data_IF_983463119058
#
_entry.id   IF_983463119058
#
_cell.length_a   1.000
_cell.length_b   1.000
_cell.length_c   1.000
_cell.angle_alpha   90.00
_cell.angle_beta   90.00
_cell.angle_gamma   90.00
#
_symmetry.space_group_name_H-M   'P 1'
#
loop_
_entity.id
_entity.type
_entity.pdbx_description
1 polymer ?
#
# COMPACT_ATOMS: atom_id res chain seq x y z
N UNK A 1 34.21 -33.78 2.23
CA UNK A 1 34.94 -33.14 1.18
C UNK A 1 33.23 -31.95 0.89
N UNK A 2 34.20 -30.74 1.58
CA UNK A 2 33.35 -29.61 1.64
C UNK A 2 33.31 -28.74 0.16
N UNK A 3 32.02 -28.59 -0.44
CA UNK A 3 31.83 -27.13 -0.61
C UNK A 3 30.96 -27.04 -1.84
N UNK A 4 29.86 -26.65 -2.23
CA UNK A 4 29.47 -24.92 -1.79
C UNK A 4 28.00 -24.04 -2.15
N UNK A 5 27.67 -23.27 -0.77
CA UNK A 5 26.01 -23.06 -1.00
C UNK A 5 26.48 -21.75 -1.54
N UNK A 6 26.02 -21.81 -2.85
CA UNK A 6 25.37 -20.24 -4.04
C UNK A 6 24.09 -19.79 -3.25
N UNK A 7 24.18 -18.53 -2.28
CA UNK A 7 23.49 -18.26 -2.17
C UNK A 7 23.09 -16.80 -2.90
N UNK A 8 22.00 -17.15 -4.29
CA UNK A 8 21.99 -16.10 -4.83
C UNK A 8 20.71 -15.37 -4.31
N UNK A 9 21.08 -14.55 -3.53
CA UNK A 9 19.99 -12.95 -3.00
C UNK A 9 19.68 -11.85 -4.06
N UNK A 10 18.85 -12.07 -4.92
CA UNK A 10 18.76 -10.80 -6.32
C UNK A 10 17.75 -9.78 -5.18
N UNK A 11 18.64 -8.66 -5.00
CA UNK A 11 17.78 -7.09 -4.61
C UNK A 11 17.91 -6.39 -5.86
N UNK A 12 16.70 -5.93 -6.42
CA UNK A 12 16.39 -5.45 -7.13
C UNK A 12 15.96 -3.98 -5.87
N UNK A 13 16.95 -2.67 -6.13
CA UNK A 13 16.14 -1.41 -5.17
C UNK A 13 16.25 -0.61 -6.16
N UNK A 14 14.49 -0.23 -6.35
CA UNK A 14 14.07 0.94 -7.33
C UNK A 14 14.91 2.14 -6.09
N UNK A 15 15.57 3.04 -6.62
CA UNK A 15 16.35 3.90 -6.49
C UNK A 15 15.31 5.12 -6.94
N UNK A 16 14.80 6.18 -6.22
CA UNK A 16 14.97 7.81 -6.23
C UNK A 16 15.02 8.38 -5.11
N UNK A 17 16.60 9.21 -5.91
CA UNK A 17 17.24 10.32 -5.44
C UNK A 17 16.58 11.99 -6.01
N UNK A 18 16.76 12.44 -5.00
CA UNK A 18 16.80 14.01 -5.46
C UNK A 18 15.97 14.75 -5.18
N UNK A 19 16.60 16.11 -4.06
CA UNK A 19 16.51 16.81 -3.24
C UNK A 19 16.01 18.37 -4.17
N UNK A 20 15.81 19.79 -3.74
CA UNK A 20 16.47 20.68 -2.97
C UNK A 20 16.08 21.05 -1.68
N UNK A 21 17.06 21.49 -0.49
CA UNK A 21 16.90 21.73 0.50
C UNK A 21 16.91 23.61 0.17
N UNK A 22 15.66 24.00 1.15
CA UNK A 22 15.73 26.05 0.61
C UNK A 22 15.49 25.96 2.39
N UNK A 23 16.68 26.95 2.62
CA UNK A 23 16.81 27.93 3.81
C UNK A 23 17.18 29.49 3.48
N UNK A 24 16.89 29.78 4.47
CA UNK A 24 17.12 31.40 4.88
C UNK A 24 15.86 31.89 5.49
N UNK A 25 15.47 32.18 6.72
CA UNK A 25 15.93 33.34 7.67
C UNK A 25 15.55 35.09 7.52
N UNK A 26 15.40 35.45 8.41
CA UNK A 26 15.39 36.32 8.45
C UNK A 26 13.58 37.36 9.06
N UNK A 27 13.21 37.96 10.17
CA UNK A 27 13.60 39.12 11.12
C UNK A 27 12.61 39.84 10.40
N UNK A 28 12.06 40.42 11.49
CA UNK A 28 11.28 41.74 11.83
C UNK A 28 10.82 42.55 10.56
N UNK A 29 9.42 43.06 11.14
CA UNK A 29 9.72 45.10 11.40
C UNK A 29 7.69 45.23 11.50
N UNK A 30 7.08 45.33 13.30
CA UNK A 30 6.90 46.51 13.10
C UNK A 30 4.98 45.91 12.80
N UNK A 31 4.06 46.74 13.54
CA UNK A 31 3.98 47.56 14.88
C UNK A 31 2.42 47.27 14.96
N UNK A 32 2.06 47.89 16.23
CA UNK A 32 0.62 47.59 16.71
C UNK A 32 -0.22 48.96 16.21
N UNK A 33 -1.81 48.65 16.31
CA UNK A 33 -2.42 48.71 16.57
C UNK A 33 -3.90 48.24 17.32
N UNK A 34 -4.04 48.67 18.53
CA UNK A 34 -4.89 48.59 19.34
C UNK A 34 -6.04 49.45 19.56
N UNK A 35 -6.85 49.50 19.08
CA UNK A 35 -8.39 49.34 19.26
C UNK A 35 -9.52 48.38 19.74
N UNK A 36 -10.28 48.83 20.90
CA UNK A 36 -11.22 48.88 21.50
C UNK A 36 -12.37 48.51 20.48
N UNK A 37 -13.20 47.71 21.11
CA UNK A 37 -14.77 47.68 21.42
C UNK A 37 -15.57 47.96 19.70
N UNK A 38 -16.27 46.84 19.59
CA UNK A 38 -17.83 46.93 19.21
C UNK A 38 -18.74 45.80 19.35
N UNK A 39 -19.32 45.19 19.89
CA UNK A 39 -20.03 44.31 20.49
C UNK A 39 -21.45 44.52 19.04
N UNK A 40 -21.39 43.40 18.18
CA UNK A 40 -22.77 42.75 17.97
C UNK A 40 -22.17 41.62 17.63
N UNK A 41 -23.33 40.58 18.30
CA UNK A 41 -23.61 39.46 17.85
C UNK A 41 -24.97 39.70 17.39
N UNK A 42 -24.63 39.64 16.12
CA UNK A 42 -25.59 39.29 15.16
C UNK A 42 -25.99 38.67 14.00
N UNK A 43 -26.19 37.59 14.61
CA UNK A 43 -26.87 36.56 13.46
C UNK A 43 -26.21 36.55 11.74
N UNK A 44 -25.17 35.58 11.99
CA UNK A 44 -24.83 35.21 10.12
C UNK A 44 -25.38 34.11 10.47
N UNK A 45 -26.15 33.39 9.36
CA UNK A 45 -26.52 31.93 9.04
C UNK A 45 -25.72 31.00 9.12
N UNK A 46 -25.95 29.83 9.31
CA UNK A 46 -25.25 28.73 9.45
C UNK A 46 -24.68 28.26 8.40
N UNK A 47 -24.67 28.75 7.42
CA UNK A 47 -24.99 28.58 5.61
C UNK A 47 -22.84 28.66 5.53
N UNK A 48 -22.25 29.44 6.40
CA UNK A 48 -20.80 29.62 6.18
C UNK A 48 -20.08 28.54 6.42
N UNK A 49 -20.49 27.39 7.20
CA UNK A 49 -19.55 26.23 8.22
C UNK A 49 -19.54 25.21 6.93
N UNK A 50 -20.38 25.09 6.05
CA UNK A 50 -20.43 23.89 4.53
C UNK A 50 -19.34 24.46 3.84
N UNK A 51 -18.74 25.08 3.54
CA UNK A 51 -17.69 25.43 2.52
C UNK A 51 -16.40 24.76 2.84
N UNK A 52 -16.00 25.21 4.52
CA UNK A 52 -14.74 24.54 4.24
C UNK A 52 -14.68 23.27 4.53
N UNK A 53 -15.48 22.48 5.24
CA UNK A 53 -16.04 20.94 5.67
C UNK A 53 -15.89 20.43 4.12
N UNK A 54 -16.59 20.96 2.97
CA UNK A 54 -16.53 20.53 1.60
C UNK A 54 -15.56 20.41 1.04
N UNK A 55 -14.55 21.59 1.08
CA UNK A 55 -13.05 21.23 0.40
C UNK A 55 -12.18 20.50 1.02
N UNK A 56 -12.13 20.16 2.41
CA UNK A 56 -11.56 18.75 2.92
C UNK A 56 -11.83 17.57 2.35
N UNK A 57 -13.13 17.23 1.66
CA UNK A 57 -13.84 16.28 1.13
C UNK A 57 -12.87 15.80 -0.15
N UNK A 58 -13.26 16.93 -0.98
CA UNK A 58 -12.82 16.86 -2.36
C UNK A 58 -11.21 16.79 -2.19
N UNK A 59 -10.52 17.24 -2.06
CA UNK A 59 -8.96 16.89 -1.58
C UNK A 59 -8.47 15.79 -1.27
N UNK A 60 -9.25 15.32 -0.50
CA UNK A 60 -9.38 13.90 0.43
C UNK A 60 -9.44 12.90 -0.45
N UNK A 61 -10.40 13.26 -1.24
CA UNK A 61 -11.31 12.38 -2.31
C UNK A 61 -10.44 12.30 -3.52
N UNK A 62 -9.86 13.10 -4.09
CA UNK A 62 -8.77 13.12 -5.30
C UNK A 62 -7.37 12.62 -4.66
N UNK A 63 -7.39 12.25 -3.72
CA UNK A 63 -5.79 11.57 -3.28
C UNK A 63 -6.40 10.39 -2.74
N UNK A 64 -7.11 9.86 -2.55
CA UNK A 64 -7.67 8.76 -2.55
C UNK A 64 -8.20 7.82 -4.00
N UNK A 65 -8.90 8.94 -4.76
CA UNK A 65 -8.95 8.60 -6.08
C UNK A 65 -7.73 8.02 -6.91
N UNK A 66 -6.41 8.71 -6.56
CA UNK A 66 -5.07 8.51 -7.43
C UNK A 66 -4.72 7.53 -7.20
N UNK A 67 -4.82 6.45 -6.02
CA UNK A 67 -3.75 5.63 -5.41
C UNK A 67 -5.29 3.98 -5.52
N UNK A 68 -5.82 4.22 -6.23
CA UNK A 68 -6.56 2.89 -6.28
C UNK A 68 -6.46 1.78 -7.03
N UNK A 69 -5.44 2.11 -7.57
CA UNK A 69 -4.45 1.19 -8.76
C UNK A 69 -2.79 0.61 -7.93
N UNK A 70 -2.37 -0.78 -8.23
CA UNK A 70 -1.45 -1.27 -7.71
C UNK A 70 -1.23 -2.18 -8.93
N UNK A 71 0.33 -2.67 -9.13
CA UNK A 71 1.05 -3.27 -9.83
C UNK A 71 0.75 -4.77 -9.55
N UNK A 72 0.57 -5.62 -10.34
CA UNK A 72 1.17 -6.66 -9.98
C UNK A 72 1.59 -7.91 -11.27
N UNK A 73 2.25 -8.38 -11.12
CA UNK A 73 2.40 -10.08 -11.88
C UNK A 73 1.77 -10.84 -12.17
N UNK A 74 0.84 -10.96 -13.71
CA UNK A 74 -0.11 -11.82 -13.63
C UNK A 74 0.44 -12.62 -14.31
N UNK A 75 -0.10 -13.76 -14.51
CA UNK A 75 -0.02 -14.89 -15.38
C UNK A 75 -1.81 -15.05 -16.02
N UNK A 76 -1.46 -14.89 -17.19
CA UNK A 76 -2.90 -15.62 -17.64
C UNK A 76 -3.05 -16.58 -18.28
N UNK A 77 -2.14 -17.52 -18.86
CA UNK A 77 -2.30 -18.74 -19.49
C UNK A 77 -0.77 -19.72 -18.46
N UNK A 78 -0.80 -21.26 -18.32
CA UNK A 78 0.10 -21.62 -17.80
C UNK A 78 1.31 -21.66 -18.94
N UNK A 79 2.60 -21.59 -18.06
CA UNK A 79 3.77 -22.15 -19.16
C UNK A 79 4.03 -20.20 -20.05
N UNK A 80 3.26 -19.37 -19.62
CA UNK A 80 3.36 -18.16 -19.96
C UNK A 80 4.20 -17.06 -19.48
N UNK A 81 4.71 -16.36 -20.30
CA UNK A 81 5.52 -15.59 -19.04
C UNK A 81 4.64 -14.50 -18.47
N UNK A 82 4.93 -14.12 -17.33
CA UNK A 82 4.30 -13.30 -16.14
C UNK A 82 4.64 -11.67 -16.97
N UNK A 83 2.99 -11.15 -17.02
CA UNK A 83 2.84 -9.79 -17.65
C UNK A 83 2.84 -8.78 -16.24
N UNK A 84 3.59 -7.15 -15.85
CA UNK A 84 2.71 -6.72 -15.51
C UNK A 84 1.92 -5.76 -15.46
N UNK A 85 0.39 -5.81 -14.66
CA UNK A 85 -0.64 -5.54 -14.73
C UNK A 85 -1.15 -4.20 -13.67
N UNK A 86 -1.61 -3.25 -13.74
CA UNK A 86 -2.44 -2.84 -12.91
C UNK A 86 -4.04 -3.17 -12.68
N UNK A 87 -3.97 -2.98 -11.03
CA UNK A 87 -4.93 -3.95 -10.99
C UNK A 87 -5.66 -2.95 -9.95
N UNK A 88 -6.96 -2.66 -9.75
CA UNK A 88 -7.38 -1.59 -9.65
C UNK A 88 -7.92 -2.27 -7.73
N UNK A 89 -7.63 -1.60 -6.83
CA UNK A 89 -7.50 -1.81 -5.23
C UNK A 89 -8.96 -2.08 -5.08
N UNK A 90 -9.04 -3.59 -4.03
CA UNK A 90 -10.10 -3.75 -3.45
C UNK A 90 -10.74 -2.68 -2.12
N UNK A 91 -12.31 -2.24 -2.27
CA UNK A 91 -13.13 -0.92 -1.55
C UNK A 91 -12.59 -1.11 -0.11
N UNK A 92 -12.60 -2.42 0.54
CA UNK A 92 -11.78 -2.90 2.11
C UNK A 92 -11.66 -4.58 1.94
N UNK A 93 -10.65 -4.46 2.81
CA UNK A 93 -10.51 -5.69 3.26
C UNK A 93 -11.68 -6.29 3.87
N UNK A 94 -11.69 -7.95 3.99
CA UNK A 94 -12.36 -8.42 5.16
C UNK A 94 -12.11 -8.40 6.47
N UNK A 95 -12.87 -8.99 7.56
CA UNK A 95 -12.79 -8.86 8.43
C UNK A 95 -11.81 -8.98 9.80
N UNK A 96 -11.13 -10.35 8.75
CA UNK A 96 -9.74 -11.23 9.65
C UNK A 96 -8.39 -10.75 8.43
N UNK A 97 -9.18 -9.98 7.06
CA UNK A 97 -7.79 -9.99 6.41
C UNK A 97 -7.15 -8.08 6.68
N UNK A 98 -5.93 -8.45 6.25
CA UNK A 98 -5.01 -7.35 6.26
C UNK A 98 -4.67 -6.91 4.81
N UNK A 99 -4.43 -5.35 4.48
CA UNK A 99 -4.13 -5.38 3.15
C UNK A 99 -2.46 -4.73 3.49
N UNK A 100 -1.32 -5.30 2.59
CA UNK A 100 0.50 -4.78 2.74
C UNK A 100 0.95 -4.37 1.87
N UNK A 101 1.31 -3.31 1.89
CA UNK A 101 2.11 -2.92 1.03
C UNK A 101 3.96 -3.75 1.03
N UNK A 102 3.83 -4.39 -0.08
CA UNK A 102 4.59 -5.29 -0.05
C UNK A 102 6.15 -4.63 -0.87
N UNK A 103 7.32 -4.70 0.32
CA UNK A 103 8.58 -4.33 0.01
C UNK A 103 9.27 -5.37 -0.47
N UNK A 104 9.44 -6.68 -0.67
CA UNK A 104 9.74 -7.62 -1.34
C UNK A 104 9.31 -8.64 -0.91
N UNK A 105 8.85 -9.68 -2.26
CA UNK A 105 8.58 -11.02 -2.03
C UNK A 105 9.58 -11.95 -2.75
N UNK A 106 9.69 -13.43 -1.66
CA UNK A 106 10.34 -14.29 -2.49
C UNK A 106 10.46 -15.14 -3.65
N UNK A 107 11.01 -15.86 -4.51
CA UNK A 107 10.91 -16.23 -5.65
C UNK A 107 11.30 -17.65 -5.52
N UNK A 108 10.82 -18.72 -5.52
CA UNK A 108 10.80 -20.16 -5.12
C UNK A 108 10.59 -20.90 -6.31
N UNK A 109 11.31 -22.60 -6.29
CA UNK A 109 10.91 -23.27 -7.34
C UNK A 109 9.37 -23.40 -7.19
N UNK A 110 8.78 -23.53 -5.87
CA UNK A 110 7.20 -24.01 -6.39
C UNK A 110 6.39 -22.58 -6.96
N UNK A 111 6.79 -21.35 -7.27
CA UNK A 111 5.99 -20.29 -7.61
C UNK A 111 6.64 -20.64 -9.40
N UNK A 112 7.59 -21.05 -9.84
CA UNK A 112 7.95 -22.09 -11.25
C UNK A 112 7.03 -22.86 -11.44
N UNK A 113 6.78 -23.70 -10.71
CA UNK A 113 5.85 -25.08 -11.07
C UNK A 113 4.69 -24.74 -11.22
N UNK A 114 3.79 -24.03 -10.14
CA UNK A 114 2.72 -22.93 -10.22
C UNK A 114 2.56 -22.69 -11.72
N UNK A 115 3.51 -21.90 -12.07
CA UNK A 115 3.82 -20.78 -13.03
C UNK A 115 3.15 -21.88 -14.74
N UNK A 116 4.30 -23.03 -14.69
CA UNK A 116 3.84 -24.01 -15.84
C UNK A 116 2.85 -24.85 -15.43
N UNK A 117 1.81 -24.92 -15.12
CA UNK A 117 0.84 -25.63 -14.62
C UNK A 117 1.26 -27.40 -13.91
N UNK A 118 2.73 -27.54 -13.44
CA UNK A 118 3.48 -28.46 -12.77
C UNK A 118 3.10 -28.76 -11.24
N UNK A 119 2.00 -28.36 -11.07
CA UNK A 119 2.01 -28.26 -9.74
C UNK A 119 0.50 -28.71 -9.07
N UNK A 120 0.33 -29.86 -7.56
CA UNK A 120 -0.76 -30.54 -7.67
C UNK A 120 -2.04 -29.88 -7.67
N UNK A 121 -2.14 -28.59 -7.35
CA UNK A 121 -2.97 -27.56 -6.86
C UNK A 121 -3.09 -26.68 -7.90
N UNK A 122 -3.87 -25.97 -9.15
CA UNK A 122 -3.64 -25.29 -9.91
C UNK A 122 -4.58 -24.26 -9.48
N UNK A 123 -3.80 -22.57 -9.24
CA UNK A 123 -4.87 -21.89 -9.38
C UNK A 123 -5.57 -21.16 -10.36
N UNK A 124 -6.49 -20.77 -10.09
CA UNK A 124 -7.37 -19.94 -10.95
C UNK A 124 -6.89 -18.93 -12.04
N UNK A 125 -6.91 -18.62 -13.11
CA UNK A 125 -6.49 -18.15 -14.18
C UNK A 125 -7.44 -17.15 -14.18
N UNK A 126 -6.68 -15.78 -14.31
CA UNK A 126 -5.78 -15.13 -14.27
C UNK A 126 -5.23 -15.05 -12.79
N UNK A 127 -4.25 -15.24 -12.88
CA UNK A 127 -3.59 -15.39 -11.41
C UNK A 127 -2.35 -14.50 -11.06
N UNK A 128 -1.84 -13.89 -9.52
CA UNK A 128 -0.85 -13.08 -9.30
C UNK A 128 0.32 -14.84 -8.65
N UNK A 129 1.09 -15.02 -8.89
CA UNK A 129 2.12 -16.11 -8.02
C UNK A 129 2.61 -15.28 -6.74
N UNK A 130 3.14 -15.83 -6.00
CA UNK A 130 3.82 -15.39 -4.83
C UNK A 130 3.27 -15.49 -3.51
N UNK A 131 4.55 -16.90 -2.82
CA UNK A 131 4.00 -17.31 -1.92
C UNK A 131 4.27 -16.11 0.03
N UNK A 132 5.48 -16.05 -0.75
CA UNK A 132 6.16 -15.22 0.67
C UNK A 132 6.14 -13.85 0.45
N UNK A 133 5.91 -12.97 1.33
CA UNK A 133 6.33 -11.37 1.08
C UNK A 133 7.15 -10.97 2.56
N UNK A 134 7.39 -9.78 2.94
CA UNK A 134 7.68 -8.31 3.58
C UNK A 134 7.41 -6.98 3.35
N UNK A 135 6.43 -7.11 3.92
CA UNK A 135 5.91 -5.14 3.75
C UNK A 135 5.76 -4.54 5.22
N UNK A 136 4.60 -3.59 4.96
CA UNK A 136 4.21 -2.76 6.05
C UNK A 136 2.18 -3.26 5.88
N UNK A 137 1.87 -3.46 6.71
CA UNK A 137 0.38 -2.86 6.91
C UNK A 137 -0.19 -1.63 6.78
N UNK A 138 -0.57 -1.68 5.89
CA UNK A 138 -1.85 -0.31 5.31
C UNK A 138 -3.48 -0.03 5.67
N UNK A 139 -3.98 -1.52 5.80
CA UNK A 139 -5.50 -1.54 5.90
C UNK A 139 -5.26 -2.86 6.87
N UNK A 140 -6.68 -3.05 7.96
CA UNK A 140 -6.88 -3.86 8.63
C UNK A 140 -8.36 -4.03 8.99
N UNK A 141 -9.05 -5.48 8.39
CA UNK A 141 -10.16 -5.87 8.90
C UNK A 141 -11.01 -5.80 10.58
N UNK A 142 -11.96 -5.62 10.76
CA UNK A 142 -12.51 -5.25 12.20
C UNK A 142 -11.94 -6.29 12.80
N UNK A 143 -11.65 -7.43 12.73
CA UNK A 143 -11.63 -8.44 13.26
C UNK A 143 -10.17 -8.82 13.61
N UNK A 144 -9.44 -7.90 13.26
CA UNK A 144 -7.45 -8.19 13.50
C UNK A 144 -7.27 -7.47 14.75
N UNK A 145 -6.59 -8.56 15.46
CA UNK A 145 -6.48 -8.09 17.45
C UNK A 145 -4.85 -7.39 17.10
N UNK A 146 -4.37 -8.25 16.45
CA UNK A 146 -2.82 -8.25 16.68
C UNK A 146 -1.70 -7.64 16.00
N UNK A 147 -2.41 -6.78 14.45
CA UNK A 147 -1.51 -6.17 13.82
C UNK A 147 -2.16 -4.70 13.86
N UNK A 148 -1.34 -3.72 13.37
CA UNK A 148 -1.25 -2.32 13.82
C UNK A 148 -1.12 -1.75 12.18
N UNK A 149 -1.82 -0.77 11.48
CA UNK A 149 -1.71 -0.10 10.56
C UNK A 149 0.12 0.67 10.41
N UNK A 150 0.48 0.36 9.65
CA UNK A 150 2.36 0.41 9.89
C UNK A 150 3.24 -0.30 10.37
N UNK A 151 2.78 -1.73 10.57
CA UNK A 151 3.03 -2.67 11.46
C UNK A 151 4.41 -3.44 10.05
N UNK A 152 5.61 -3.56 10.38
CA UNK A 152 6.17 -4.94 9.24
C UNK A 152 6.41 -5.76 9.42
N UNK A 153 5.53 -6.58 8.86
CA UNK A 153 5.34 -7.79 8.17
C UNK A 153 6.18 -8.85 7.43
N UNK A 154 6.12 -9.95 7.86
CA UNK A 154 6.46 -10.84 6.80
C UNK A 154 5.29 -12.18 6.76
N UNK A 155 4.86 -12.30 5.80
CA UNK A 155 3.85 -13.52 5.67
C UNK A 155 4.22 -14.34 4.69
N UNK A 156 3.03 -15.44 5.04
CA UNK A 156 2.87 -16.48 3.61
C UNK A 156 1.59 -16.67 3.25
N UNK A 157 1.06 -15.90 2.12
CA UNK A 157 -0.03 -15.92 1.33
C UNK A 157 0.05 -17.80 0.81
N UNK A 158 -0.08 -18.76 1.33
CA UNK A 158 -0.35 -20.19 0.54
C UNK A 158 -1.61 -20.30 0.20
N UNK A 159 -2.35 -19.70 0.64
CA UNK A 159 -3.78 -19.63 -0.62
C UNK A 159 -4.46 -19.27 -1.33
N UNK A 160 -3.88 -17.83 -1.48
CA UNK A 160 -4.11 -16.64 -2.02
C UNK A 160 -2.49 -16.82 -3.62
N UNK A 161 -1.75 -16.98 -3.26
CA UNK A 161 -0.47 -16.79 -3.59
C UNK A 161 0.15 -15.05 -4.61
N UNK A 162 -0.65 -14.31 -3.71
CA UNK A 162 -0.72 -12.67 -4.19
C UNK A 162 0.60 -11.92 -3.89
N UNK A 163 1.72 -12.63 -3.62
CA UNK A 163 2.48 -11.96 -3.04
C UNK A 163 3.51 -10.79 -4.03
N UNK A 164 3.69 -11.30 -5.46
CA UNK A 164 4.47 -10.38 -6.47
C UNK A 164 3.70 -9.28 -6.68
N UNK A 165 3.28 -8.26 -5.94
CA UNK A 165 2.64 -7.11 -6.39
C UNK A 165 3.04 -6.39 -5.67
N UNK A 166 3.03 -4.60 -5.95
CA UNK A 166 2.78 -3.68 -4.69
C UNK A 166 2.31 -3.98 -3.56
N UNK A 167 1.02 -4.28 -3.74
CA UNK A 167 0.02 -4.53 -2.72
C UNK A 167 -0.73 -6.13 -2.61
N UNK A 168 -0.64 -6.43 -1.35
CA UNK A 168 -1.09 -8.03 -1.48
C UNK A 168 -2.27 -8.08 -0.37
N UNK A 169 -3.44 -8.66 -0.25
CA UNK A 169 -4.21 -9.04 1.09
C UNK A 169 -4.17 -10.59 1.82
N UNK A 170 -3.50 -10.55 2.53
CA UNK A 170 -3.17 -11.17 3.27
C UNK A 170 -4.34 -11.74 4.60
N UNK A 171 -4.49 -13.05 5.45
CA UNK A 171 -5.34 -13.06 6.40
C UNK A 171 -4.48 -12.72 7.49
N UNK A 172 -4.61 -12.49 8.67
CA UNK A 172 -4.07 -12.13 9.90
C UNK A 172 -3.22 -13.26 10.19
N UNK A 173 -3.73 -14.35 10.47
CA UNK A 173 -3.24 -15.83 11.20
C UNK A 173 -2.07 -16.22 10.01
N UNK A 174 -1.53 -15.82 8.80
CA UNK A 174 -0.49 -16.11 8.25
C UNK A 174 0.78 -15.14 8.17
N UNK A 175 0.70 -14.12 9.24
CA UNK A 175 1.26 -12.92 9.12
C UNK A 175 2.22 -12.99 10.63
#
# INVERSE_FOLDING_TARGET
MRTALSKIVYYSKISSAVLPSFFSSSRDVASGCSRKYFSTKRILSPFLRDSESLKLNMEGDIIQKRWCHYKAAVLKEFGEKLEIAEKKRSAKVKETEVRIKVHCCAVNVADTLICSGKYDQEPKLPFTPGYEFSGEVLEIGSKVKNLSIGDKVIGLNKDTYSAMATECISEERVI
#
